data_IF_736085758402
#
_entry.id   IF_736085758402
#
_cell.length_a   1.000
_cell.length_b   1.000
_cell.length_c   1.000
_cell.angle_alpha   90.00
_cell.angle_beta   90.00
_cell.angle_gamma   90.00
#
_symmetry.space_group_name_H-M   'P 1'
#
loop_
_entity.id
_entity.type
_entity.pdbx_description
1 polymer ?
#
# COMPACT_ATOMS: atom_id res chain seq x y z
N UNK A 1 5.08 4.86 15.54
CA UNK A 1 6.54 4.16 14.68
C UNK A 1 5.88 4.04 13.13
N UNK A 2 6.38 4.77 12.38
CA UNK A 2 5.93 4.82 11.24
C UNK A 2 6.53 3.83 10.00
N UNK A 3 5.57 3.14 9.14
CA UNK A 3 6.13 2.46 8.18
C UNK A 3 6.05 2.42 6.48
N UNK A 4 7.32 2.62 6.22
CA UNK A 4 7.25 3.04 4.47
C UNK A 4 7.22 1.97 3.80
N UNK A 5 6.87 1.56 2.83
CA UNK A 5 7.24 0.39 2.02
C UNK A 5 7.54 1.13 0.23
N UNK A 6 8.60 0.00 0.03
CA UNK A 6 8.66 0.13 -1.81
C UNK A 6 7.29 -0.17 -2.32
N UNK A 7 6.87 0.38 -3.83
CA UNK A 7 6.32 -0.69 -4.38
C UNK A 7 6.41 -2.24 -4.65
N UNK A 8 7.72 -2.96 -4.82
CA UNK A 8 7.70 -4.46 -4.77
C UNK A 8 7.07 -4.63 -3.28
N UNK A 9 7.54 -3.91 -2.03
CA UNK A 9 7.34 -4.33 -1.18
C UNK A 9 5.95 -4.34 -0.62
N UNK A 10 5.01 -3.91 -0.77
CA UNK A 10 3.43 -3.70 -0.52
C UNK A 10 3.34 -5.20 0.03
N UNK A 11 2.05 -4.97 0.78
CA UNK A 11 1.60 -6.44 1.58
C UNK A 11 0.46 -7.30 0.58
N UNK A 12 0.12 -8.32 0.51
CA UNK A 12 -0.86 -8.69 0.19
C UNK A 12 -1.41 -9.18 1.27
N UNK A 13 -2.83 -8.13 1.61
CA UNK A 13 -3.57 -8.63 2.32
C UNK A 13 -4.83 -9.71 2.54
N UNK A 14 -4.94 -10.93 3.16
CA UNK A 14 -5.55 -12.04 3.30
C UNK A 14 -5.56 -12.15 1.80
N UNK A 15 -4.84 -12.58 1.28
CA UNK A 15 -4.23 -13.31 -0.31
C UNK A 15 -5.30 -12.77 -1.50
N UNK A 16 -5.20 -11.64 -1.11
CA UNK A 16 -6.24 -10.50 -1.85
C UNK A 16 -7.24 -10.20 -1.47
N UNK A 17 -7.71 -10.44 -0.98
CA UNK A 17 -9.43 -10.49 -0.07
C UNK A 17 -9.20 -8.71 1.01
N UNK A 18 -7.91 -8.45 1.64
CA UNK A 18 -8.18 -7.73 2.16
C UNK A 18 -7.60 -6.47 1.29
N UNK A 19 -7.24 -4.95 1.67
CA UNK A 19 -6.72 -3.76 1.44
C UNK A 19 -5.62 -3.16 2.05
N UNK A 20 -4.78 -3.27 1.52
CA UNK A 20 -3.97 -1.91 1.82
C UNK A 20 -3.72 -0.88 1.58
N UNK A 21 -4.22 0.14 2.55
CA UNK A 21 -4.12 2.10 2.38
C UNK A 21 -2.67 2.79 2.64
N UNK A 22 -2.44 2.81 1.39
CA UNK A 22 -1.16 3.71 1.58
C UNK A 22 -0.94 5.54 1.18
N UNK A 23 -0.24 5.86 2.18
CA UNK A 23 -0.11 7.50 1.73
C UNK A 23 1.16 7.35 0.46
N UNK A 24 1.17 8.01 -0.77
CA UNK A 24 2.25 8.19 -1.48
C UNK A 24 2.78 9.53 -1.81
N UNK A 25 3.25 9.76 -2.54
CA UNK A 25 3.68 10.79 -2.98
C UNK A 25 2.64 11.57 -3.99
N UNK A 26 1.60 10.72 -4.93
CA UNK A 26 0.11 11.05 -5.53
C UNK A 26 -0.77 11.07 -4.54
N UNK A 27 -0.86 10.98 -3.71
CA UNK A 27 -1.76 10.94 -2.64
C UNK A 27 -1.95 9.58 -1.95
N UNK A 28 -3.19 9.64 -1.54
CA UNK A 28 -3.86 8.44 -0.34
C UNK A 28 -4.74 6.90 -1.45
N UNK A 29 -4.19 5.64 -1.61
CA UNK A 29 -4.74 4.74 -2.49
C UNK A 29 -4.06 3.71 -2.08
N UNK A 30 -5.01 2.50 -2.55
CA UNK A 30 -4.51 1.26 -2.28
C UNK A 30 -3.57 1.05 -2.71
N UNK A 31 -3.54 -0.04 -1.81
CA UNK A 31 -1.76 -0.59 -2.33
C UNK A 31 -1.65 -1.47 -3.85
N UNK A 32 -2.95 -2.06 -4.12
CA UNK A 32 -2.85 -2.34 -5.43
C UNK A 32 -2.84 -1.83 -6.61
N UNK A 33 -3.52 -0.10 -6.28
CA UNK A 33 -3.01 1.03 -7.10
C UNK A 33 -1.44 1.45 -6.82
N UNK A 34 -1.05 1.46 -5.85
CA UNK A 34 0.38 1.85 -6.00
C UNK A 34 1.26 0.57 -6.42
N UNK A 35 1.15 -0.26 -6.56
CA UNK A 35 1.77 -1.14 -7.45
C UNK A 35 1.68 -0.86 -8.69
N UNK A 36 0.68 -1.19 -9.08
CA UNK A 36 0.66 -0.58 -10.75
C UNK A 36 1.01 0.75 -11.16
N UNK A 37 1.16 1.64 -10.33
CA UNK A 37 1.85 3.39 -10.80
C UNK A 37 3.18 2.92 -10.17
N UNK A 38 4.01 1.69 -9.81
CA UNK A 38 5.35 1.28 -9.25
C UNK A 38 5.72 2.62 -8.18
N UNK A 39 4.64 2.83 -7.03
CA UNK A 39 4.59 3.81 -5.78
C UNK A 39 4.90 3.47 -4.85
N UNK A 40 6.15 3.79 -3.78
CA UNK A 40 6.00 3.38 -2.87
C UNK A 40 5.15 4.60 -1.48
N UNK A 41 5.34 4.45 -0.60
CA UNK A 41 4.63 5.29 0.72
C UNK A 41 4.71 4.53 1.86
N UNK A 42 3.60 5.53 2.86
CA UNK A 42 3.65 5.11 4.14
C UNK A 42 2.21 4.23 4.12
N UNK A 43 2.64 3.19 5.08
CA UNK A 43 1.54 2.08 5.17
C UNK A 43 0.98 2.46 6.12
N UNK A 44 -0.67 2.76 6.02
CA UNK A 44 -1.38 3.40 6.78
C UNK A 44 -1.90 2.65 8.03
N UNK A 45 -2.68 1.57 7.23
CA UNK A 45 -3.37 0.19 7.59
C UNK A 45 -3.99 -0.58 6.50
N UNK A 46 -4.58 -1.75 7.28
CA UNK A 46 -5.01 -3.01 6.33
C UNK A 46 -6.69 -2.82 6.54
N UNK A 47 -7.23 -3.18 5.87
CA UNK A 47 -8.85 -3.58 6.22
C UNK A 47 -9.15 -4.93 5.46
N UNK A 48 -9.56 -5.62 6.24
CA UNK A 48 -10.16 -7.34 5.68
C UNK A 48 -11.54 -7.61 6.10
#
# INVERSE_FOLDING_TARGET
LRRYVGATDIPRVRGGLGVAVLSTSEGVMTGNQARKKNLGGELLCYVW
#
